data_IF_978523338270
#
_entry.id   IF_978523338270
#
_cell.length_a   1.000
_cell.length_b   1.000
_cell.length_c   1.000
_cell.angle_alpha   90.00
_cell.angle_beta   90.00
_cell.angle_gamma   90.00
#
_symmetry.space_group_name_H-M   'P 1'
#
loop_
_entity.id
_entity.type
_entity.pdbx_description
1 polymer ?
#
# COMPACT_ATOMS: atom_id res chain seq x y z
N UNK A 1 -12.56 -5.87 1.29
CA UNK A 1 -11.88 -4.58 0.86
C UNK A 1 -11.45 -4.24 -0.33
N UNK A 2 -11.67 -3.67 -1.43
CA UNK A 2 -10.98 -3.49 -2.79
C UNK A 2 -10.01 -2.70 -2.85
N UNK A 3 -10.09 -1.67 -2.05
CA UNK A 3 -9.40 -0.33 -1.66
C UNK A 3 -8.21 -0.15 -2.35
N UNK A 4 -7.31 -1.27 -2.42
CA UNK A 4 -5.49 -1.76 -2.93
C UNK A 4 -5.81 -1.87 -4.87
N UNK A 5 -7.15 -2.51 -5.07
CA UNK A 5 -7.22 -3.35 -6.04
C UNK A 5 -6.79 -2.06 -7.20
N UNK A 6 -7.11 -0.92 -7.20
CA UNK A 6 -7.38 0.12 -8.26
C UNK A 6 -5.99 0.60 -8.01
N UNK A 7 -4.84 0.28 -7.16
CA UNK A 7 -3.51 0.56 -7.16
C UNK A 7 -3.10 -0.31 -8.42
N UNK A 8 -2.99 -1.89 -8.28
CA UNK A 8 -2.53 -2.42 -8.96
C UNK A 8 -1.98 -1.92 -10.45
N UNK A 9 -2.83 -1.15 -11.27
CA UNK A 9 -2.08 -0.79 -12.46
C UNK A 9 -0.59 -0.10 -12.10
N UNK A 10 -1.12 0.87 -11.55
CA UNK A 10 0.10 1.73 -10.66
C UNK A 10 1.25 0.83 -10.52
N UNK A 11 0.85 -0.06 -9.40
CA UNK A 11 2.08 -1.26 -8.57
C UNK A 11 2.50 -1.89 -9.94
N UNK A 12 2.26 -2.03 -11.00
CA UNK A 12 2.71 -3.10 -12.12
C UNK A 12 3.50 -2.60 -12.84
N UNK A 13 2.87 -1.47 -13.66
CA UNK A 13 3.92 -0.66 -14.63
C UNK A 13 4.71 0.35 -14.03
N UNK A 14 4.42 0.80 -12.82
CA UNK A 14 5.64 1.86 -12.53
C UNK A 14 5.06 3.38 -12.76
N UNK A 15 5.28 4.49 -13.14
CA UNK A 15 5.74 5.57 -12.91
C UNK A 15 4.06 6.23 -13.07
N UNK A 16 4.07 7.45 -13.93
CA UNK A 16 2.73 7.93 -13.84
C UNK A 16 2.30 8.29 -12.17
N UNK A 17 1.02 8.89 -12.55
CA UNK A 17 0.16 9.01 -11.37
C UNK A 17 -0.75 7.36 -10.90
N UNK A 18 -0.97 7.65 -10.18
CA UNK A 18 -2.05 6.35 -9.11
C UNK A 18 -3.52 7.20 -9.58
N UNK A 19 -4.21 6.47 -9.86
CA UNK A 19 -6.05 6.44 -9.98
C UNK A 19 -6.66 7.47 -8.78
N UNK A 20 -7.26 8.14 -9.11
CA UNK A 20 -8.15 8.47 -7.62
C UNK A 20 -8.68 7.75 -6.42
N UNK A 21 -9.35 6.42 -7.03
CA UNK A 21 -9.69 5.41 -6.83
C UNK A 21 -8.99 4.77 -5.71
N UNK A 22 -7.69 4.84 -6.22
CA UNK A 22 -6.14 4.18 -5.35
C UNK A 22 -5.93 5.00 -4.42
N UNK A 23 -5.55 6.16 -4.64
CA UNK A 23 -5.63 7.27 -3.73
C UNK A 23 -6.64 7.38 -2.65
N UNK A 24 -8.02 7.02 -2.59
CA UNK A 24 -8.96 6.96 -1.97
C UNK A 24 -8.47 5.84 -1.12
N UNK A 25 -8.26 4.89 -1.42
CA UNK A 25 -7.81 3.54 -0.76
C UNK A 25 -7.01 3.60 0.22
N UNK A 26 -5.78 4.12 -0.51
CA UNK A 26 -4.43 4.41 0.54
C UNK A 26 -4.82 5.53 1.89
N UNK A 27 -5.62 6.63 1.16
CA UNK A 27 -6.15 7.10 2.42
C UNK A 27 -6.74 6.71 3.53
N UNK A 28 -7.61 5.82 3.12
CA UNK A 28 -8.88 4.84 4.22
C UNK A 28 -8.01 3.91 4.84
N UNK A 29 -6.66 3.42 3.80
CA UNK A 29 -5.77 2.53 5.09
C UNK A 29 -4.86 3.76 5.86
N UNK A 30 -4.76 4.88 5.47
CA UNK A 30 -3.99 5.47 7.10
C UNK A 30 -4.89 5.86 8.02
N UNK A 31 -6.13 6.15 7.77
CA UNK A 31 -7.03 6.41 8.93
C UNK A 31 -7.67 4.81 9.79
N UNK A 32 -7.48 4.19 8.76
CA UNK A 32 -7.64 2.54 9.93
C UNK A 32 -6.49 2.17 10.83
N UNK A 33 -5.37 2.58 10.12
CA UNK A 33 -4.00 2.51 11.22
C UNK A 33 -3.47 3.19 12.04
N UNK A 34 -3.96 3.20 12.73
CA UNK A 34 -4.02 4.23 13.77
C UNK A 34 -2.94 3.98 14.88
N UNK A 35 -3.53 2.45 15.67
CA UNK A 35 -3.01 1.59 16.14
C UNK A 35 -1.29 0.87 15.90
N UNK A 36 -0.63 0.07 16.15
CA UNK A 36 0.17 -0.77 16.39
C UNK A 36 -0.19 -2.37 15.37
N UNK A 37 -0.93 -2.38 16.51
CA UNK A 37 -1.55 -3.63 15.48
C UNK A 37 -2.53 -3.71 14.40
N UNK A 38 -3.49 -2.27 13.94
CA UNK A 38 -4.13 -1.95 12.64
C UNK A 38 -2.99 -2.23 12.21
N UNK A 39 -1.75 -1.56 12.17
CA UNK A 39 -0.99 -1.57 11.02
C UNK A 39 -0.18 -2.24 10.90
N UNK A 40 0.17 -3.39 12.05
CA UNK A 40 0.77 -5.08 11.73
C UNK A 40 -0.36 -5.38 10.77
N UNK A 41 -1.51 -5.37 11.02
CA UNK A 41 -2.75 -6.24 10.41
C UNK A 41 -3.04 -5.93 8.48
N UNK A 42 -2.68 -4.47 8.78
CA UNK A 42 -2.70 -4.16 7.01
C UNK A 42 -1.52 -4.14 6.75
N UNK A 43 -0.82 -3.90 7.22
CA UNK A 43 0.67 -4.10 6.10
C UNK A 43 0.79 -5.61 5.91
N UNK A 44 0.42 -6.89 6.80
CA UNK A 44 0.14 -8.27 6.34
C UNK A 44 -0.55 -8.32 5.18
N UNK A 45 -2.11 -7.35 5.33
CA UNK A 45 -2.34 -7.62 4.16
C UNK A 45 -2.51 -7.37 2.75
N UNK A 46 -1.28 -6.21 2.91
CA UNK A 46 -0.92 -5.65 1.99
C UNK A 46 0.01 -6.71 1.22
N UNK A 47 0.65 -7.41 1.70
CA UNK A 47 1.83 -8.05 1.67
C UNK A 47 1.29 -9.04 1.20
N UNK A 48 0.26 -9.60 1.59
CA UNK A 48 -0.71 -10.87 1.11
C UNK A 48 -1.32 -10.75 -0.64
N UNK A 49 -1.53 -9.50 -0.79
CA UNK A 49 -2.47 -9.47 -1.99
C UNK A 49 -0.97 -8.96 -2.98
N UNK A 50 0.26 -8.11 -2.33
CA UNK A 50 0.95 -8.19 -2.91
C UNK A 50 1.61 -9.43 -3.65
N UNK A 51 1.76 -10.20 -2.81
CA UNK A 51 2.13 -11.86 -3.16
C UNK A 51 1.64 -12.27 -4.53
N UNK A 52 0.18 -12.22 -4.72
CA UNK A 52 -0.88 -12.14 -5.69
C UNK A 52 -0.65 -11.92 -7.37
N UNK A 53 0.13 -10.60 -7.18
CA UNK A 53 0.73 -9.87 -8.21
C UNK A 53 1.72 -10.74 -8.89
N UNK A 54 2.11 -10.80 -9.89
CA UNK A 54 3.20 -11.50 -10.04
C UNK A 54 4.27 -10.35 -10.28
N UNK A 55 4.16 -9.49 -11.02
CA UNK A 55 5.41 -8.06 -10.61
C UNK A 55 4.55 -6.67 -10.11
N UNK A 56 5.30 -6.38 -9.02
CA UNK A 56 5.29 -5.11 -8.41
C UNK A 56 6.51 -4.56 -9.07
N UNK A 57 6.12 -3.46 -9.13
CA UNK A 57 7.22 -2.06 -8.84
C UNK A 57 7.66 -1.23 -7.36
N UNK A 58 8.66 -2.00 -6.44
CA UNK A 58 9.18 -1.51 -5.83
C UNK A 58 9.19 0.02 -5.36
N UNK A 59 9.65 0.56 -6.62
CA UNK A 59 9.75 1.88 -6.68
C UNK A 59 8.13 2.93 -6.28
N UNK A 60 7.47 2.40 -6.99
CA UNK A 60 6.28 2.41 -7.38
C UNK A 60 5.63 2.09 -5.68
N UNK A 61 5.83 1.33 -5.44
CA UNK A 61 4.77 0.75 -4.15
C UNK A 61 5.52 1.66 -3.31
N UNK A 62 6.94 2.27 -2.75
CA UNK A 62 7.04 3.04 -2.13
C UNK A 62 6.80 4.58 -2.23
N UNK A 63 6.56 4.75 -3.42
CA UNK A 63 6.24 6.51 -4.05
C UNK A 63 4.96 6.63 -3.88
N UNK A 64 4.16 5.36 -3.66
CA UNK A 64 2.45 5.57 -3.90
C UNK A 64 2.01 6.78 -2.60
N UNK A 65 2.76 6.14 -1.38
CA UNK A 65 1.98 7.46 -0.46
C UNK A 65 2.00 8.94 -0.87
N UNK A 66 3.35 9.02 -1.23
CA UNK A 66 3.71 10.47 -1.43
C UNK A 66 3.10 10.97 -2.61
N UNK A 67 2.65 9.78 -3.43
CA UNK A 67 2.07 10.55 -5.00
C UNK A 67 0.37 10.77 -5.17
N UNK A 68 -0.32 9.70 -3.51
CA UNK A 68 -1.27 10.57 -3.33
C UNK A 68 -1.70 11.58 -2.36
N UNK A 69 -0.58 12.36 -1.61
CA UNK A 69 -0.61 13.54 -0.49
C UNK A 69 -0.94 12.66 0.90
N UNK A 70 -0.04 11.37 0.63
CA UNK A 70 -0.86 10.92 1.86
C UNK A 70 0.23 10.06 2.55
N UNK A 71 0.55 10.65 4.04
CA UNK A 71 1.97 10.04 5.06
C UNK A 71 1.22 8.34 5.64
N UNK A 72 1.66 7.43 4.73
CA UNK A 72 1.26 5.95 5.75
C UNK A 72 2.47 5.77 6.34
N UNK A 73 2.20 5.27 7.37
CA UNK A 73 3.55 4.70 8.59
C UNK A 73 3.59 3.35 8.15
N UNK A 74 2.86 2.72 7.15
CA UNK A 74 3.15 1.25 7.21
C UNK A 74 3.88 1.14 5.44
N UNK A 75 5.00 -0.17 5.30
CA UNK A 75 5.23 -0.12 4.33
C UNK A 75 4.08 -1.10 3.22
N UNK A 76 4.37 -0.31 2.04
CA UNK A 76 3.67 -0.92 0.65
C UNK A 76 4.49 -2.01 0.08
N UNK A 77 5.12 -3.07 0.58
CA UNK A 77 5.86 -3.92 0.09
C UNK A 77 5.55 -5.37 0.28
N UNK A 78 6.06 -6.34 -0.51
CA UNK A 78 5.58 -8.23 -0.58
C UNK A 78 6.97 -8.17 0.44
N UNK A 79 7.53 -7.68 0.77
CA UNK A 79 8.58 -8.26 1.93
C UNK A 79 8.90 -7.92 3.07
N UNK A 80 7.90 -6.46 2.96
CA UNK A 80 7.85 -5.95 4.31
C UNK A 80 8.10 -6.82 5.79
N UNK A 81 8.68 -6.68 6.63
CA UNK A 81 8.48 -7.27 8.11
C UNK A 81 7.96 -6.30 8.66
N UNK A 82 5.98 -7.08 8.81
CA UNK A 82 4.69 -6.29 9.32
C UNK A 82 5.44 -6.69 11.12
N UNK A 83 6.24 -7.33 11.59
CA UNK A 83 6.16 -7.88 12.90
C UNK A 83 6.95 -6.43 13.49
N UNK A 84 8.20 -5.99 12.69
CA UNK A 84 8.84 -4.58 12.95
C UNK A 84 8.40 -3.43 13.08
N UNK A 85 6.66 -2.67 12.63
CA UNK A 85 6.25 -2.22 13.04
C UNK A 85 6.12 -1.84 14.73
N UNK A 86 6.23 -0.56 14.99
CA UNK A 86 6.25 -0.33 16.56
C UNK A 86 4.34 1.18 16.54
#
# INVERSE_FOLDING_TARGET
>A
DTSLAFCIPFLARGGGFPSPACCLGVRNLQVLTLTTEDKRAACECIKAVGARIPFINEDAASSLPQKCGVDLNIPISRTADCQSIN
#
